data_IF_112044048000
#
_entry.id   IF_112044048000
#
_cell.length_a   1.000
_cell.length_b   1.000
_cell.length_c   1.000
_cell.angle_alpha   90.00
_cell.angle_beta   90.00
_cell.angle_gamma   90.00
#
_symmetry.space_group_name_H-M   'P 1'
#
loop_
_entity.id
_entity.type
_entity.pdbx_description
1 polymer ?
#
# COMPACT_ATOMS: atom_id res chain seq x y z
N UNK A 1 -33.47 28.11 -6.89
CA UNK A 1 -32.38 27.79 -7.11
C UNK A 1 -31.33 28.08 -6.24
N UNK A 2 -30.66 27.08 -5.34
CA UNK A 2 -29.83 27.00 -4.66
C UNK A 2 -28.81 25.83 -4.80
N UNK A 3 -28.08 26.28 -5.78
CA UNK A 3 -26.59 25.14 -5.94
C UNK A 3 -26.24 25.09 -4.53
N UNK A 4 -26.22 24.16 -4.07
CA UNK A 4 -25.79 23.03 -3.30
C UNK A 4 -24.72 22.38 -3.64
N UNK A 5 -23.66 23.61 -3.68
CA UNK A 5 -21.97 22.88 -3.85
C UNK A 5 -22.05 22.01 -2.96
N UNK A 6 -21.88 20.19 -3.62
CA UNK A 6 -22.06 19.04 -2.69
C UNK A 6 -20.34 19.17 -2.49
N UNK A 7 -19.92 19.38 -1.33
CA UNK A 7 -18.56 19.32 -0.78
C UNK A 7 -18.29 17.51 -0.77
N UNK A 8 -18.02 17.44 -1.80
CA UNK A 8 -17.15 16.10 -1.86
C UNK A 8 -15.50 16.02 -1.50
N UNK A 9 -15.49 16.32 -0.47
CA UNK A 9 -14.53 16.19 0.61
C UNK A 9 -13.91 14.76 1.15
N UNK A 10 -13.49 14.22 0.06
CA UNK A 10 -13.09 12.82 0.19
C UNK A 10 -12.44 12.51 1.62
N UNK A 11 -13.08 12.30 2.47
CA UNK A 11 -12.46 12.29 4.15
C UNK A 11 -12.04 10.81 4.00
N UNK A 12 -11.71 9.96 2.75
CA UNK A 12 -10.82 8.77 3.50
C UNK A 12 -10.16 9.05 4.70
N UNK A 13 -11.18 9.28 6.17
CA UNK A 13 -10.13 9.43 7.21
C UNK A 13 -9.70 8.37 7.48
N UNK A 14 -9.70 7.49 7.14
CA UNK A 14 -9.08 5.74 7.96
C UNK A 14 -8.29 4.96 6.92
N UNK A 15 -7.08 6.65 5.90
CA UNK A 15 -6.20 5.67 5.16
C UNK A 15 -4.85 4.48 6.37
N UNK A 16 -5.63 3.75 6.35
CA UNK A 16 -4.88 2.50 7.26
C UNK A 16 -4.48 1.45 5.79
N UNK A 17 -4.15 2.67 5.22
CA UNK A 17 -3.61 1.52 3.61
C UNK A 17 -2.09 0.67 4.08
N UNK A 18 -1.57 0.84 4.91
CA UNK A 18 -0.49 -0.22 5.23
C UNK A 18 -1.07 -1.48 6.03
N UNK A 19 -1.06 -2.65 4.94
CA UNK A 19 -1.50 -3.59 5.08
C UNK A 19 -0.71 -4.92 6.11
N UNK A 20 0.62 -4.34 5.72
CA UNK A 20 1.97 -5.37 6.79
C UNK A 20 3.26 -4.19 6.55
N UNK A 21 3.90 -4.51 7.61
CA UNK A 21 5.13 -3.59 7.67
C UNK A 21 6.01 -4.90 8.43
N UNK A 22 7.03 -4.70 8.02
CA UNK A 22 8.24 -5.77 8.54
C UNK A 22 9.71 -4.99 8.79
N UNK A 23 10.63 -5.32 9.51
CA UNK A 23 11.42 -4.28 9.74
C UNK A 23 12.50 -5.60 9.69
N UNK A 24 13.54 -5.58 8.77
CA UNK A 24 14.62 -6.80 9.01
C UNK A 24 16.19 -6.04 8.32
N UNK A 25 16.51 -6.93 8.17
CA UNK A 25 17.99 -6.13 8.01
C UNK A 25 18.59 -6.09 6.90
N UNK A 26 17.86 -6.56 5.89
CA UNK A 26 17.61 -5.82 4.46
C UNK A 26 17.15 -4.53 3.97
N UNK A 27 16.41 -4.12 5.12
CA UNK A 27 15.71 -2.82 5.43
C UNK A 27 14.20 -2.97 5.65
N UNK A 28 13.18 -1.75 6.06
CA UNK A 28 12.35 -1.84 6.05
C UNK A 28 11.41 -1.95 4.84
N UNK A 29 10.31 -2.44 4.78
CA UNK A 29 9.60 -2.77 4.03
C UNK A 29 7.55 -2.78 4.63
N UNK A 30 7.17 -1.83 3.44
CA UNK A 30 5.95 -2.34 3.77
C UNK A 30 4.77 -2.24 2.38
N UNK A 31 3.68 -3.17 2.86
CA UNK A 31 2.98 -2.83 2.07
C UNK A 31 1.47 -2.24 1.78
N UNK A 32 1.21 -1.59 1.19
CA UNK A 32 0.09 -0.54 1.21
C UNK A 32 -1.02 -0.56 0.01
N UNK A 33 -1.99 -0.40 0.08
CA UNK A 33 -3.24 -0.07 -0.70
C UNK A 33 -3.02 1.37 -1.37
N UNK A 34 -2.88 1.71 -2.69
CA UNK A 34 -3.10 2.91 -3.73
C UNK A 34 -4.02 3.37 -3.52
N UNK A 35 -3.71 4.57 -3.39
CA UNK A 35 -4.61 5.98 -3.42
C UNK A 35 -6.39 5.71 -3.82
N UNK A 36 -6.37 5.30 -4.87
CA UNK A 36 -7.20 5.10 -5.99
C UNK A 36 -7.74 3.70 -5.48
N UNK A 37 -7.42 2.84 -4.49
CA UNK A 37 -8.34 1.51 -4.17
C UNK A 37 -8.14 0.89 -5.01
N UNK A 38 -6.98 0.81 -6.36
CA UNK A 38 -6.81 -0.38 -7.53
C UNK A 38 -6.22 -1.67 -7.40
N UNK A 39 -4.72 -1.08 -6.29
CA UNK A 39 -3.29 -1.93 -6.59
C UNK A 39 -2.85 -1.87 -5.10
N UNK A 40 -2.63 -3.07 -4.97
CA UNK A 40 -1.60 -2.93 -3.96
C UNK A 40 -0.16 -2.13 -4.37
N UNK A 41 0.66 -1.50 -3.08
CA UNK A 41 2.05 -0.99 -3.89
C UNK A 41 3.37 -1.71 -2.44
N UNK A 42 4.35 -2.26 -3.12
CA UNK A 42 5.18 -2.56 -1.98
C UNK A 42 6.11 -1.27 -2.13
N UNK A 43 6.92 -0.90 -0.98
CA UNK A 43 7.50 0.39 -0.34
C UNK A 43 8.69 -0.10 0.00
N UNK A 44 9.70 0.62 0.05
CA UNK A 44 10.91 0.29 0.80
C UNK A 44 11.33 1.20 1.82
N UNK A 45 11.81 1.58 2.76
CA UNK A 45 12.06 2.55 3.66
C UNK A 45 13.34 2.60 3.08
N UNK A 46 13.59 3.71 2.86
CA UNK A 46 15.55 4.03 2.11
C UNK A 46 15.71 5.40 3.07
N UNK A 47 17.05 5.21 3.44
CA UNK A 47 17.99 6.25 4.38
C UNK A 47 18.84 6.95 3.50
N UNK A 48 18.21 8.53 3.40
CA UNK A 48 19.09 9.54 2.56
C UNK A 48 20.56 9.37 3.00
N UNK A 49 21.32 9.05 2.71
CA UNK A 49 22.73 9.32 2.82
C UNK A 49 23.39 10.84 2.96
N UNK A 50 22.43 11.95 2.17
CA UNK A 50 22.85 13.18 2.64
C UNK A 50 22.11 14.07 3.58
N UNK A 51 21.25 13.39 4.00
CA UNK A 51 20.56 13.84 5.36
C UNK A 51 19.96 12.75 6.04
N UNK A 52 20.82 12.09 7.26
CA UNK A 52 20.39 11.25 8.17
C UNK A 52 18.84 10.92 8.64
N UNK A 53 18.26 12.79 8.80
CA UNK A 53 16.92 12.76 9.24
C UNK A 53 15.71 12.44 8.45
N UNK A 54 16.17 12.37 6.89
CA UNK A 54 15.32 12.09 5.96
C UNK A 54 15.37 10.82 5.76
N UNK A 55 14.27 10.10 6.32
CA UNK A 55 13.69 8.78 5.89
C UNK A 55 12.70 8.78 4.90
N UNK A 56 12.95 8.51 3.78
CA UNK A 56 11.66 8.10 3.05
C UNK A 56 11.21 6.64 2.90
N UNK A 57 9.55 6.54 2.15
CA UNK A 57 9.26 5.38 1.80
C UNK A 57 9.24 5.14 0.56
N UNK A 58 9.99 4.45 -0.56
CA UNK A 58 10.23 4.26 -2.11
C UNK A 58 8.96 3.00 -2.60
N UNK A 59 8.12 3.44 -3.61
CA UNK A 59 7.37 2.81 -3.98
C UNK A 59 8.27 1.82 -4.89
N UNK A 60 8.53 0.51 -4.76
CA UNK A 60 9.35 -0.98 -5.31
C UNK A 60 8.40 -1.22 -6.26
N UNK A 61 7.21 -1.79 -5.91
CA UNK A 61 6.25 -2.34 -7.33
C UNK A 61 5.09 -2.25 -7.34
N UNK A 62 4.18 -2.40 -7.99
CA UNK A 62 2.25 -2.03 -7.81
C UNK A 62 2.13 -3.50 -8.83
N UNK A 63 1.04 -4.08 -7.47
CA UNK A 63 0.51 -5.01 -7.84
C UNK A 63 -0.73 -5.44 -8.05
N UNK A 64 -1.44 -6.43 -8.51
CA UNK A 64 -2.89 -6.49 -8.44
C UNK A 64 -3.44 -7.95 -8.44
N UNK A 65 -2.23 -8.57 -8.47
CA UNK A 65 -2.59 -10.02 -8.01
C UNK A 65 -1.21 -10.30 -6.48
N UNK A 66 -2.24 -11.82 -5.52
CA UNK A 66 -1.32 -11.81 -3.95
C UNK A 66 -0.29 -12.86 -4.54
N UNK A 67 -0.25 -13.60 -5.78
CA UNK A 67 0.96 -14.08 -6.27
C UNK A 67 2.12 -13.71 -6.98
N UNK A 68 1.78 -12.36 -7.43
CA UNK A 68 2.90 -11.06 -7.52
C UNK A 68 3.16 -10.30 -6.84
N UNK A 69 2.71 -10.34 -5.82
CA UNK A 69 2.58 -9.54 -4.61
C UNK A 69 4.31 -10.89 -3.67
N UNK A 70 3.40 -11.56 -3.39
CA UNK A 70 4.34 -12.63 -2.76
C UNK A 70 5.56 -12.69 -3.75
N UNK A 71 6.02 -13.27 -4.91
CA UNK A 71 6.69 -13.32 -5.92
C UNK A 71 7.84 -11.85 -5.39
N UNK A 72 7.43 -10.45 -5.74
CA UNK A 72 7.79 -9.15 -5.41
C UNK A 72 8.23 -9.38 -4.20
N UNK A 73 7.55 -9.65 -2.98
CA UNK A 73 7.71 -9.02 -1.76
C UNK A 73 9.09 -9.83 -1.13
N UNK A 74 9.05 -11.45 -1.83
CA UNK A 74 10.78 -12.27 -1.55
C UNK A 74 11.50 -11.93 -2.74
N UNK A 75 11.65 -11.42 -3.36
CA UNK A 75 12.54 -10.53 -4.41
C UNK A 75 12.97 -9.49 -4.29
N UNK A 76 12.46 -8.59 -3.51
CA UNK A 76 12.76 -7.21 -2.87
C UNK A 76 13.37 -7.03 -1.66
N UNK A 77 12.66 -7.92 -0.51
CA UNK A 77 13.11 -7.73 0.65
C UNK A 77 14.12 -9.36 1.26
N UNK A 78 13.89 -10.20 0.18
CA UNK A 78 15.11 -11.30 0.40
C UNK A 78 14.36 -12.19 1.39
N UNK A 79 13.19 -11.62 2.00
CA UNK A 79 12.59 -12.81 3.17
C UNK A 79 11.19 -13.61 2.65
N UNK A 80 10.84 -14.34 3.59
CA UNK A 80 9.57 -14.90 3.39
C UNK A 80 8.22 -13.89 3.47
N UNK A 81 7.37 -14.21 2.94
CA UNK A 81 5.95 -13.32 3.04
C UNK A 81 4.68 -13.42 4.01
N UNK A 82 5.11 -12.58 4.90
CA UNK A 82 4.50 -12.78 6.39
C UNK A 82 2.83 -13.26 6.00
N UNK A 83 2.06 -13.88 6.78
CA UNK A 83 1.08 -14.51 6.66
C UNK A 83 -0.41 -13.64 6.36
N UNK A 84 -0.05 -12.36 6.85
CA UNK A 84 -1.04 -11.02 6.45
C UNK A 84 -1.31 -11.23 5.30
N UNK A 85 -0.24 -10.90 3.99
CA UNK A 85 -0.02 -11.27 2.70
C UNK A 85 -0.41 -12.49 2.28
N UNK A 86 0.05 -13.77 2.89
CA UNK A 86 -0.86 -15.00 2.34
C UNK A 86 -2.29 -14.91 2.35
N UNK A 87 -3.03 -14.09 3.75
CA UNK A 87 -4.13 -14.38 3.77
C UNK A 87 -4.87 -13.39 2.84
N UNK A 88 -4.51 -12.71 1.96
CA UNK A 88 -5.06 -12.07 1.21
C UNK A 88 -5.73 -12.48 -0.27
N UNK A 89 -6.85 -11.41 -0.28
CA UNK A 89 -6.89 -12.45 -1.75
C UNK A 89 -6.42 -12.18 -2.98
N UNK A 90 -6.92 -13.10 -3.65
CA UNK A 90 -6.14 -13.68 -5.06
C UNK A 90 -5.84 -12.27 -6.06
N UNK A 91 -7.00 -11.88 -5.86
CA UNK A 91 -6.52 -10.25 -6.48
C UNK A 91 -6.86 -9.43 -5.70
N UNK A 92 -6.40 -8.19 -5.95
CA UNK A 92 -7.51 -6.86 -5.38
C UNK A 92 -8.77 -6.73 -5.61
N UNK A 93 -9.37 -6.37 -4.51
CA UNK A 93 -10.71 -6.14 -4.71
C UNK A 93 -10.76 -4.78 -4.43
N UNK A 94 -11.60 -4.40 -5.31
CA UNK A 94 -12.09 -2.86 -5.62
C UNK A 94 -12.81 -2.32 -4.42
N UNK A 95 -12.54 -1.53 -3.24
CA UNK A 95 -13.92 -1.49 -2.52
C UNK A 95 -14.96 -0.86 -3.18
N UNK A 96 -15.93 -1.39 -3.08
CA UNK A 96 -17.18 -1.01 -4.01
C UNK A 96 -17.47 0.76 -3.24
N UNK A 97 -17.16 1.15 -4.20
CA UNK A 97 -18.20 2.53 -4.44
C UNK A 97 -19.35 2.33 -4.07
N UNK A 98 -19.85 2.91 -2.21
CA UNK A 98 -21.13 3.05 -2.04
C UNK A 98 -21.60 3.92 -2.48
N UNK A 99 -22.90 3.31 -3.57
CA UNK A 99 -23.12 4.12 -4.65
C UNK A 99 -24.35 4.68 -3.81
N UNK A 100 -24.65 5.88 -2.90
CA UNK A 100 -25.07 6.40 -2.37
C UNK A 100 -26.22 6.91 -3.09
N UNK A 101 -27.72 6.46 -2.73
CA UNK A 101 -28.77 6.47 -3.65
C UNK A 101 -29.79 8.08 -2.66
#
# INVERSE_FOLDING_TARGET
>A
MTGQYNDHCESADNYAAELCRIEAETGSFCVIVCRDGIQWIIQRRIRATEKPAAVRWVAESYVTSREALLRLWQAHSGISAPAELHAMPAHFIRPRESTRS
#
